data_IF_433717209651
#
_entry.id   IF_433717209651
#
_cell.length_a   1.000
_cell.length_b   1.000
_cell.length_c   1.000
_cell.angle_alpha   90.00
_cell.angle_beta   90.00
_cell.angle_gamma   90.00
#
_symmetry.space_group_name_H-M   'P 1'
#
loop_
_entity.id
_entity.type
_entity.pdbx_description
1 polymer ?
#
# COMPACT_ATOMS: atom_id res chain seq x y z
N UNK A 1 -2.18 10.85 -24.55
CA UNK A 1 -2.54 11.44 -23.44
C UNK A 1 -2.42 13.30 -22.97
N UNK A 2 -3.51 13.97 -22.99
CA UNK A 2 -2.59 15.70 -23.80
C UNK A 2 -2.05 15.56 -22.18
N UNK A 3 -0.93 16.31 -22.41
CA UNK A 3 0.50 16.86 -21.05
C UNK A 3 -0.95 17.76 -20.53
N UNK A 4 -0.60 17.78 -18.94
CA UNK A 4 -1.23 18.37 -17.76
C UNK A 4 -0.04 19.23 -17.02
N UNK A 5 -0.59 20.50 -16.43
CA UNK A 5 0.04 21.45 -16.16
C UNK A 5 -0.09 21.14 -14.88
N UNK A 6 1.14 21.68 -13.96
CA UNK A 6 1.03 21.40 -12.61
C UNK A 6 0.06 21.80 -11.58
N UNK A 7 -0.27 22.78 -12.31
CA UNK A 7 -1.70 23.37 -10.97
C UNK A 7 -2.91 22.64 -11.24
N UNK A 8 -3.31 21.81 -12.70
CA UNK A 8 -4.25 20.53 -12.69
C UNK A 8 -3.55 19.75 -12.19
N UNK A 9 -2.64 18.73 -12.03
CA UNK A 9 -2.11 17.92 -11.54
C UNK A 9 -2.06 18.32 -9.82
N UNK A 10 -2.19 19.09 -9.26
CA UNK A 10 -1.60 19.51 -8.06
C UNK A 10 -3.46 19.78 -7.65
N UNK A 11 -4.53 20.32 -8.24
CA UNK A 11 -5.77 20.13 -8.23
C UNK A 11 -6.55 18.75 -8.15
N UNK A 12 -6.03 18.31 -9.05
CA UNK A 12 -6.22 16.81 -8.87
C UNK A 12 -6.16 15.74 -7.88
N UNK A 13 -4.87 16.19 -7.41
CA UNK A 13 -4.41 15.23 -6.13
C UNK A 13 -5.07 15.80 -4.84
N UNK A 14 -5.87 17.07 -4.86
CA UNK A 14 -6.27 18.09 -3.75
C UNK A 14 -7.49 17.24 -3.58
N UNK A 15 -8.34 17.31 -4.97
CA UNK A 15 -9.88 16.74 -4.75
C UNK A 15 -9.57 15.57 -4.28
N UNK A 16 -8.79 14.69 -4.23
CA UNK A 16 -8.86 12.95 -3.24
C UNK A 16 -9.22 13.28 -1.55
N UNK A 17 -8.62 14.18 -1.17
CA UNK A 17 -8.34 14.67 0.14
C UNK A 17 -9.96 15.50 0.57
N UNK A 18 -10.26 16.32 -0.56
CA UNK A 18 -11.58 17.29 -0.37
C UNK A 18 -12.91 15.92 -0.65
N UNK A 19 -12.80 15.22 -1.32
CA UNK A 19 -13.89 14.02 -1.80
C UNK A 19 -14.09 12.80 -0.69
N UNK A 20 -12.67 12.84 -0.30
CA UNK A 20 -12.66 11.59 0.94
C UNK A 20 -13.70 12.46 2.09
N UNK A 21 -13.06 13.67 2.33
CA UNK A 21 -13.39 14.48 3.66
C UNK A 21 -12.15 14.08 4.77
N UNK A 22 -12.92 14.96 6.08
CA UNK A 22 -11.68 14.94 6.88
C UNK A 22 -12.12 13.43 7.54
N UNK A 23 -11.02 13.36 8.60
CA UNK A 23 -10.86 12.12 9.54
C UNK A 23 -11.17 10.77 8.81
N UNK A 24 -10.78 10.42 7.54
CA UNK A 24 -11.39 8.88 7.35
C UNK A 24 -11.06 8.30 7.62
N UNK A 25 -11.28 6.96 7.89
CA UNK A 25 -10.61 5.28 8.43
C UNK A 25 -10.00 4.93 7.38
N UNK A 26 -8.65 4.74 7.88
CA UNK A 26 -7.68 3.47 7.48
C UNK A 26 -7.99 2.41 7.90
N UNK A 27 -7.90 1.26 7.22
CA UNK A 27 -7.61 -0.14 7.44
C UNK A 27 -6.64 -1.12 6.54
N UNK A 28 -5.74 -1.35 7.27
CA UNK A 28 -4.60 -2.33 6.91
C UNK A 28 -5.37 -3.71 7.06
N UNK A 29 -5.05 -4.69 5.76
CA UNK A 29 -5.23 -5.96 5.65
C UNK A 29 -4.69 -6.94 4.68
N UNK A 30 -5.04 -8.12 4.88
CA UNK A 30 -4.11 -9.06 4.51
C UNK A 30 -5.05 -9.41 3.42
N UNK A 31 -3.66 -10.14 2.15
CA UNK A 31 -4.14 -10.34 1.04
C UNK A 31 -4.16 -8.86 -0.22
N UNK A 32 -4.91 -9.22 -1.55
CA UNK A 32 -4.94 -8.41 -2.65
C UNK A 32 -6.51 -7.40 -2.25
N UNK A 33 -6.28 -6.40 -2.20
CA UNK A 33 -7.39 -5.70 -2.22
C UNK A 33 -8.42 -5.86 -3.14
N UNK A 34 -9.40 -5.51 -3.16
CA UNK A 34 -10.67 -6.09 -4.10
C UNK A 34 -10.30 -5.47 -5.37
N UNK A 35 -11.50 -5.80 -6.35
CA UNK A 35 -11.17 -5.22 -8.21
C UNK A 35 -11.93 -4.00 -7.58
N UNK A 36 -12.09 -3.35 -6.99
CA UNK A 36 -12.80 -1.56 -6.63
C UNK A 36 -13.01 -1.48 -5.22
N UNK A 37 -12.62 -0.20 -5.11
CA UNK A 37 -13.52 0.18 -3.76
C UNK A 37 -14.61 0.00 -3.42
N UNK A 38 -15.95 0.26 -4.50
CA UNK A 38 -17.02 -0.25 -3.90
C UNK A 38 -17.38 -2.33 -3.78
N UNK A 39 -16.17 -2.93 -4.04
CA UNK A 39 -16.50 -4.18 -3.91
C UNK A 39 -16.18 -4.55 -2.10
N UNK A 40 -17.15 -5.60 -1.91
CA UNK A 40 -16.65 -6.37 -0.48
C UNK A 40 -15.17 -6.50 -0.17
N UNK A 41 -14.92 -5.90 0.94
CA UNK A 41 -13.39 -6.22 1.82
C UNK A 41 -13.17 -7.38 1.69
N UNK A 42 -12.10 -7.45 0.94
CA UNK A 42 -11.27 -8.91 1.24
C UNK A 42 -10.18 -9.10 2.29
N UNK A 43 -9.69 -10.20 2.60
CA UNK A 43 -8.48 -10.47 3.78
C UNK A 43 -9.41 -10.41 4.98
N UNK A 44 -8.88 -10.08 6.03
CA UNK A 44 -8.39 -10.35 7.37
C UNK A 44 -8.01 -9.12 8.03
N UNK A 45 -9.14 -8.17 8.40
CA UNK A 45 -8.64 -6.77 9.06
C UNK A 45 -7.68 -7.01 10.03
N UNK A 46 -6.56 -6.26 10.10
CA UNK A 46 -5.22 -6.05 10.74
C UNK A 46 -5.56 -4.96 12.00
N UNK A 47 -5.65 -3.98 11.25
CA UNK A 47 -5.33 -2.75 11.85
C UNK A 47 -7.15 -1.96 11.12
N UNK A 48 -7.25 -0.95 12.17
CA UNK A 48 -8.07 -0.01 11.63
C UNK A 48 -7.82 1.37 12.43
N UNK A 49 -7.91 2.82 12.07
CA UNK A 49 -7.92 3.89 12.59
C UNK A 49 -8.59 4.99 12.33
N UNK A 50 -8.94 5.75 12.84
CA UNK A 50 -9.10 7.15 12.16
C UNK A 50 -7.90 8.08 12.13
N UNK A 51 -8.05 9.00 10.68
CA UNK A 51 -6.93 9.77 10.67
C UNK A 51 -6.83 11.57 10.83
N UNK A 52 -6.34 11.93 11.05
CA UNK A 52 -6.47 13.62 11.40
C UNK A 52 -7.51 14.07 10.09
N UNK A 53 -7.92 15.17 10.29
CA UNK A 53 -8.56 15.70 9.56
C UNK A 53 -8.03 16.20 8.04
N UNK A 54 -6.71 16.71 8.39
CA UNK A 54 -5.82 17.06 7.34
C UNK A 54 -5.03 15.97 7.55
N UNK A 55 -5.36 14.78 6.45
CA UNK A 55 -4.58 13.52 6.39
C UNK A 55 -3.29 13.24 5.49
N UNK A 56 -3.64 14.17 4.53
CA UNK A 56 -2.82 14.38 2.84
C UNK A 56 -2.60 15.52 3.19
N UNK A 57 -1.28 16.34 2.92
CA UNK A 57 -0.80 17.79 2.65
C UNK A 57 -1.65 17.61 1.25
N UNK A 58 -1.42 19.59 0.74
CA UNK A 58 -1.88 19.85 -0.56
C UNK A 58 -0.84 19.32 -1.10
N UNK A 59 -1.18 18.64 -2.57
CA UNK A 59 -0.19 18.38 -3.71
C UNK A 59 0.56 18.93 -3.96
N UNK A 60 1.77 18.56 -4.86
CA UNK A 60 3.09 19.48 -4.98
C UNK A 60 3.60 18.68 -5.80
N UNK A 61 4.04 19.52 -7.49
CA UNK A 61 4.84 18.52 -7.93
C UNK A 61 3.90 17.88 -8.95
N UNK A 62 2.44 17.60 -8.77
CA UNK A 62 1.10 16.56 -9.12
C UNK A 62 1.98 15.31 -8.29
N UNK A 63 2.41 15.20 -7.37
CA UNK A 63 2.15 14.48 -6.23
C UNK A 63 1.60 14.76 -4.80
N UNK A 64 0.36 13.70 -4.89
CA UNK A 64 -0.22 13.76 -3.21
C UNK A 64 0.65 12.56 -2.07
N UNK A 65 1.22 13.04 -1.38
CA UNK A 65 1.92 12.42 -0.73
C UNK A 65 0.33 12.06 1.43
N UNK A 66 0.88 10.75 1.80
CA UNK A 66 0.37 11.00 2.88
C UNK A 66 1.16 11.46 3.92
N UNK A 67 0.05 11.74 5.76
CA UNK A 67 1.26 12.29 6.72
C UNK A 67 1.78 10.67 6.99
N UNK A 68 2.87 10.84 7.66
CA UNK A 68 3.46 10.17 7.91
C UNK A 68 3.18 9.19 9.48
N UNK A 69 2.01 9.71 10.16
CA UNK A 69 1.21 9.27 11.20
C UNK A 69 -0.22 8.85 10.82
N UNK A 70 0.14 8.28 9.97
CA UNK A 70 -1.26 7.37 9.48
C UNK A 70 -1.48 6.40 10.57
N UNK A 71 -1.61 6.13 11.37
CA UNK A 71 -2.03 5.60 12.79
C UNK A 71 -3.15 4.54 12.88
N UNK A 72 -3.18 3.60 12.78
CA UNK A 72 -4.23 2.87 13.24
C UNK A 72 -4.15 2.43 15.05
N UNK A 73 -5.45 2.04 15.74
CA UNK A 73 -5.43 1.56 16.75
C UNK A 73 -4.66 0.66 16.75
N UNK A 74 -5.01 -0.18 18.19
CA UNK A 74 -4.06 -1.74 18.37
C UNK A 74 -4.45 -2.51 17.42
N UNK A 75 -3.55 -3.36 16.73
CA UNK A 75 -3.90 -4.37 16.01
C UNK A 75 -4.50 -5.59 16.43
N UNK A 76 -5.70 -5.39 15.69
CA UNK A 76 -6.86 -6.48 16.28
C UNK A 76 -6.76 -8.19 15.33
N UNK A 77 -5.71 -8.33 14.66
CA UNK A 77 -5.34 -9.51 14.30
C UNK A 77 -3.93 -9.46 14.06
N UNK A 78 -2.92 -10.60 14.16
CA UNK A 78 -1.84 -10.96 13.54
C UNK A 78 -1.92 -11.22 11.88
N UNK A 79 -0.76 -10.68 11.20
CA UNK A 79 -0.85 -11.25 10.28
C UNK A 79 0.29 -9.87 9.30
N UNK A 80 0.26 -10.48 7.81
CA UNK A 80 0.97 -9.62 7.26
C UNK A 80 0.70 -8.69 5.97
N UNK A 81 0.38 -7.59 5.99
CA UNK A 81 -0.57 -6.23 5.03
C UNK A 81 -0.17 -7.01 3.76
N UNK A 82 -1.35 -6.89 3.35
CA UNK A 82 -1.22 -6.78 1.73
C UNK A 82 -1.77 -5.83 1.14
N UNK A 83 -2.69 -5.18 1.63
CA UNK A 83 -3.46 -3.78 0.96
C UNK A 83 -4.15 -2.97 2.20
N UNK A 84 -4.51 -2.04 1.81
CA UNK A 84 -4.71 -0.78 2.42
C UNK A 84 -5.86 -0.38 2.03
N UNK A 85 -7.52 0.56 2.66
CA UNK A 85 -8.00 0.88 2.23
C UNK A 85 -8.94 2.06 3.29
N UNK A 86 -9.29 3.22 2.26
CA UNK A 86 -9.92 4.19 3.16
C UNK A 86 -10.86 4.45 3.52
N UNK A 87 -12.15 4.48 4.08
CA UNK A 87 -13.40 4.76 4.10
C UNK A 87 -13.26 6.37 4.32
N UNK A 88 -14.84 7.37 4.09
CA UNK A 88 -15.14 8.35 4.54
C UNK A 88 -15.86 7.86 5.64
N UNK A 89 -15.98 9.24 6.35
CA UNK A 89 -16.98 9.03 7.50
C UNK A 89 -17.93 8.46 7.42
N UNK A 90 -18.69 8.49 6.04
CA UNK A 90 -20.33 7.87 6.13
C UNK A 90 -19.88 6.28 5.85
N UNK A 91 -18.53 5.54 5.52
CA UNK A 91 -18.38 4.02 5.30
C UNK A 91 -18.44 3.92 4.06
N UNK A 92 -18.18 5.34 2.81
CA UNK A 92 -17.60 4.50 1.65
C UNK A 92 -16.60 4.37 1.41
N UNK A 93 -15.88 3.66 0.71
CA UNK A 93 -14.32 3.40 0.47
C UNK A 93 -14.16 4.48 -0.47
N UNK A 94 -13.10 4.66 -1.00
CA UNK A 94 -13.21 5.62 -2.08
C UNK A 94 -11.46 4.98 -2.34
N UNK A 95 -10.68 4.54 -1.96
CA UNK A 95 -9.21 4.55 -1.82
C UNK A 95 -9.03 2.84 -1.50
N UNK A 96 -8.11 2.39 -2.15
CA UNK A 96 -7.32 1.51 -1.76
C UNK A 96 -5.83 1.04 -2.75
N UNK A 97 -5.31 0.38 -2.21
CA UNK A 97 -3.61 0.20 -2.86
C UNK A 97 -3.05 -1.11 -2.24
N UNK A 98 -2.05 -1.37 -2.49
CA UNK A 98 -1.07 -2.21 -2.37
C UNK A 98 0.04 -2.32 -1.16
N UNK A 99 0.11 -2.68 -0.49
CA UNK A 99 0.73 -2.64 0.66
C UNK A 99 2.19 -3.68 0.83
N UNK A 100 3.05 -2.91 1.03
CA UNK A 100 4.46 -4.04 0.71
C UNK A 100 5.63 -3.53 1.56
N UNK A 101 7.03 -3.80 1.95
CA UNK A 101 8.28 -3.39 2.14
C UNK A 101 9.23 -4.18 1.22
N UNK A 102 10.12 -3.35 1.83
CA UNK A 102 11.54 -3.10 0.78
C UNK A 102 12.03 -4.61 0.95
N UNK A 103 12.21 -5.04 -0.79
CA UNK A 103 13.24 -6.68 -0.36
C UNK A 103 13.97 -6.84 0.19
N UNK A 104 14.49 -7.15 0.93
CA UNK A 104 15.84 -7.99 1.35
C UNK A 104 16.42 -8.93 0.96
N UNK A 105 17.80 -8.76 0.69
CA UNK A 105 18.60 -10.38 0.60
C UNK A 105 18.80 -11.01 1.49
N UNK A 106 18.66 -12.53 0.98
CA UNK A 106 18.70 -13.92 2.19
C UNK A 106 17.77 -13.96 3.27
N UNK A 107 16.75 -13.01 3.19
CA UNK A 107 15.68 -12.64 3.85
C UNK A 107 14.73 -14.11 4.14
N UNK A 108 14.31 -14.77 4.93
CA UNK A 108 13.32 -15.68 4.85
C UNK A 108 12.35 -15.03 4.57
N UNK A 109 10.88 -15.10 3.74
CA UNK A 109 9.73 -14.82 3.64
C UNK A 109 8.72 -16.41 3.39
N UNK A 110 7.76 -15.62 3.88
CA UNK A 110 6.52 -16.95 3.84
C UNK A 110 5.46 -16.69 2.97
N UNK A 111 4.59 -17.55 2.48
CA UNK A 111 3.34 -17.46 1.55
C UNK A 111 2.35 -16.19 1.95
N UNK A 112 2.30 -15.08 0.86
CA UNK A 112 1.31 -14.13 1.25
C UNK A 112 1.71 -12.71 1.68
N UNK A 113 3.60 -13.04 1.90
CA UNK A 113 4.13 -11.37 1.99
C UNK A 113 4.45 -11.04 1.13
N UNK A 114 4.54 -9.44 1.05
CA UNK A 114 4.67 -8.96 0.10
C UNK A 114 5.70 -7.85 0.19
N UNK A 115 6.43 -7.67 -1.06
CA UNK A 115 7.91 -6.71 -1.38
C UNK A 115 7.45 -5.71 -1.96
N UNK A 116 8.56 -5.13 -2.37
CA UNK A 116 8.43 -3.87 -3.42
C UNK A 116 9.81 -3.79 -3.79
N UNK A 117 10.25 -3.53 -5.18
CA UNK A 117 11.39 -3.94 -5.76
C UNK A 117 11.35 -3.28 -7.48
N UNK A 118 12.23 -2.16 -7.79
CA UNK A 118 12.01 -1.52 -9.12
C UNK A 118 10.92 -1.02 -9.28
N UNK A 119 10.01 -0.64 -8.44
CA UNK A 119 8.42 -0.03 -8.76
C UNK A 119 7.48 -0.54 -8.46
N UNK A 120 7.76 -2.27 -8.51
CA UNK A 120 6.82 -3.66 -8.47
C UNK A 120 6.69 -3.43 -7.18
N UNK A 121 5.44 -4.20 -6.91
CA UNK A 121 5.30 -5.16 -5.88
C UNK A 121 5.00 -6.70 -6.37
N UNK A 122 5.57 -7.29 -5.16
CA UNK A 122 5.46 -8.63 -5.48
C UNK A 122 5.59 -9.71 -4.45
N UNK A 123 4.01 -10.20 -4.17
CA UNK A 123 3.50 -11.65 -3.21
C UNK A 123 4.33 -12.97 -3.45
N UNK A 124 4.73 -13.29 -1.82
CA UNK A 124 5.42 -14.52 -2.15
C UNK A 124 4.02 -15.94 -2.31
N UNK A 125 4.36 -16.46 -3.36
CA UNK A 125 3.72 -17.58 -3.56
C UNK A 125 3.80 -18.97 -3.07
N UNK A 126 5.18 -18.94 -2.57
CA UNK A 126 5.91 -20.16 -2.27
C UNK A 126 7.15 -19.60 -1.51
N UNK A 127 6.99 -19.86 0.33
CA UNK A 127 8.01 -19.49 1.36
C UNK A 127 9.30 -20.28 1.14
N UNK A 128 10.43 -19.16 1.17
CA UNK A 128 11.91 -19.39 1.27
C UNK A 128 12.42 -18.52 1.89
N UNK A 129 14.14 -18.49 1.54
CA UNK A 129 14.80 -17.56 1.39
C UNK A 129 15.18 -16.86 0.25
N UNK A 130 15.26 -15.82 -0.22
CA UNK A 130 15.39 -14.88 -1.02
C UNK A 130 17.17 -14.96 -1.55
N UNK A 131 17.35 -14.80 -3.12
CA UNK A 131 18.66 -14.36 -3.52
C UNK A 131 19.27 -13.30 -2.56
N UNK A 132 20.40 -13.82 -2.48
CA UNK A 132 21.73 -12.34 -2.09
C UNK A 132 22.02 -11.68 -2.98
N UNK A 133 21.10 -11.57 -3.92
CA UNK A 133 21.21 -10.46 -5.01
C UNK A 133 20.13 -10.59 -6.25
N UNK A 134 19.83 -9.71 -6.94
CA UNK A 134 18.99 -9.61 -7.62
C UNK A 134 17.49 -9.58 -7.77
N UNK A 135 16.69 -10.36 -6.73
CA UNK A 135 15.67 -10.28 -6.61
C UNK A 135 14.40 -10.48 -7.20
N UNK A 136 13.12 -10.42 -7.22
CA UNK A 136 12.48 -10.89 -8.09
C UNK A 136 12.10 -9.38 -9.14
N UNK A 137 11.82 -9.47 -10.52
CA UNK A 137 12.18 -8.77 -11.49
C UNK A 137 11.09 -9.37 -12.61
N UNK A 138 10.18 -8.20 -13.46
CA UNK A 138 9.04 -8.55 -14.40
C UNK A 138 8.24 -8.43 -13.93
N UNK A 139 6.50 -8.82 -14.57
CA UNK A 139 5.41 -9.22 -14.55
C UNK A 139 4.90 -10.36 -14.44
N UNK A 140 6.13 -11.33 -13.71
CA UNK A 140 5.09 -12.68 -14.08
C UNK A 140 4.58 -13.17 -13.00
N UNK A 141 3.67 -14.52 -12.88
CA UNK A 141 2.87 -14.98 -11.61
C UNK A 141 4.29 -16.33 -11.21
N UNK A 142 5.22 -16.42 -11.72
CA UNK A 142 5.68 -17.25 -11.29
C UNK A 142 7.45 -17.41 -11.08
N UNK A 143 8.12 -15.99 -10.66
CA UNK A 143 9.10 -15.21 -10.66
C UNK A 143 10.01 -16.41 -9.15
N UNK A 144 10.42 -16.87 -9.53
CA UNK A 144 11.80 -17.94 -8.85
C UNK A 144 13.42 -16.70 -7.90
N UNK A 145 13.14 -16.05 -7.11
CA UNK A 145 14.35 -15.67 -6.21
C UNK A 145 14.61 -16.89 -5.25
N UNK A 146 15.94 -17.59 -5.80
CA UNK A 146 16.59 -18.81 -4.85
C UNK A 146 15.33 -19.75 -3.97
N UNK A 147 14.76 -19.31 -3.15
CA UNK A 147 14.37 -20.22 -2.46
C UNK A 147 12.68 -19.70 -2.58
N UNK A 148 12.30 -18.66 -2.65
CA UNK A 148 11.24 -17.75 -3.16
C UNK A 148 10.89 -17.74 -4.23
N UNK A 149 9.26 -18.33 -4.32
CA UNK A 149 8.72 -18.02 -5.76
C UNK A 149 7.89 -16.74 -5.66
N UNK A 150 8.10 -15.42 -6.17
CA UNK A 150 7.15 -14.41 -6.72
C UNK A 150 6.13 -14.23 -7.16
N UNK A 151 4.86 -13.60 -7.46
CA UNK A 151 3.96 -13.53 -8.24
C UNK A 151 4.02 -11.60 -8.47
N UNK A 152 4.10 -11.22 -9.25
CA UNK A 152 3.83 -9.54 -9.56
C UNK A 152 2.17 -9.64 -9.58
N UNK A 153 2.09 -8.02 -8.59
CA UNK A 153 0.72 -7.90 -8.41
C UNK A 153 0.09 -6.60 -8.37
N UNK A 154 1.51 -5.73 -8.96
CA UNK A 154 1.01 -4.47 -9.00
C UNK A 154 2.10 -3.15 -9.29
N UNK A 155 2.03 -2.09 -9.32
CA UNK A 155 2.86 -1.18 -9.14
C UNK A 155 3.01 -1.05 -7.45
N UNK A 156 4.08 -0.53 -6.68
CA UNK A 156 4.30 0.12 -5.76
C UNK A 156 3.48 1.21 -5.72
N UNK A 157 2.62 1.04 -4.39
CA UNK A 157 1.73 1.76 -3.42
C UNK A 157 1.79 2.48 -2.58
N UNK A 158 1.84 1.73 -1.26
CA UNK A 158 2.22 1.90 0.10
C UNK A 158 3.29 1.11 0.56
N UNK A 159 4.59 1.76 1.07
CA UNK A 159 5.77 1.09 1.79
C UNK A 159 5.56 1.08 2.97
N UNK A 160 5.56 0.41 3.66
CA UNK A 160 5.64 0.05 5.38
C UNK A 160 7.56 -0.30 5.98
N UNK A 161 7.79 -0.14 6.79
CA UNK A 161 9.07 -0.44 7.35
C UNK A 161 9.04 -2.53 7.20
N UNK A 162 8.27 -2.84 8.20
CA UNK A 162 7.54 -4.02 8.36
C UNK A 162 5.94 -4.33 8.22
N UNK A 163 5.73 -5.28 7.01
CA UNK A 163 4.30 -5.63 6.57
C UNK A 163 4.02 -6.86 7.91
N UNK A 164 4.44 -7.54 8.76
CA UNK A 164 4.18 -8.10 9.61
C UNK A 164 3.72 -7.45 11.01
N UNK A 165 2.57 -7.58 10.92
CA UNK A 165 2.02 -7.13 11.98
C UNK A 165 1.87 -8.07 12.87
N UNK A 166 1.62 -7.62 14.47
CA UNK A 166 1.77 -8.70 15.51
C UNK A 166 0.52 -8.06 16.05
N UNK A 167 -0.42 -8.90 16.54
CA UNK A 167 -2.29 -8.95 17.57
C UNK A 167 -1.43 -7.57 18.80
N UNK A 168 -2.61 -6.80 18.97
CA UNK A 168 -2.03 -5.74 19.93
C UNK A 168 -1.50 -4.94 19.67
N UNK A 169 -0.57 -5.20 18.45
CA UNK A 169 0.63 -4.03 18.40
C UNK A 169 -0.12 -2.60 18.39
N UNK A 170 0.88 -1.75 18.67
CA UNK A 170 0.01 -0.18 18.32
C UNK A 170 0.72 0.52 17.68
N UNK A 171 0.12 1.36 16.64
CA UNK A 171 1.31 1.65 15.60
C UNK A 171 1.53 0.99 14.16
N UNK A 172 1.65 1.27 13.16
CA UNK A 172 2.99 0.87 12.19
C UNK A 172 3.47 2.37 11.67
N UNK A 173 5.21 2.04 11.48
CA UNK A 173 5.43 3.06 10.59
C UNK A 173 5.54 3.11 9.34
N UNK A 174 5.06 3.48 8.71
CA UNK A 174 5.07 4.15 6.94
C UNK A 174 6.36 4.47 7.04
N UNK A 175 6.90 4.33 5.44
CA UNK A 175 8.06 4.45 5.14
C UNK A 175 7.55 5.41 4.40
N UNK A 176 6.77 5.25 3.00
CA UNK A 176 6.58 6.27 1.83
C UNK A 176 4.86 5.99 1.34
N UNK A 177 4.58 6.90 1.25
CA UNK A 177 2.92 6.59 0.26
C UNK A 177 3.09 8.11 -0.42
N UNK A 178 3.20 7.60 -1.76
CA UNK A 178 3.45 8.88 -2.67
C UNK A 178 2.30 8.76 -3.83
N UNK A 179 1.39 9.57 -4.28
CA UNK A 179 0.27 9.35 -5.61
C UNK A 179 0.52 10.17 -6.49
N UNK A 180 1.19 9.67 -7.81
CA UNK A 180 1.65 10.33 -8.73
C UNK A 180 0.66 10.92 -9.65
N UNK A 181 0.14 12.18 -10.03
CA UNK A 181 -1.07 12.20 -10.67
C UNK A 181 -0.29 12.41 -12.30
N UNK A 182 -1.47 11.78 -13.47
CA UNK A 182 -1.23 11.51 -14.82
C UNK A 182 -0.08 12.66 -15.67
N UNK A 183 0.89 12.57 -16.13
CA UNK A 183 1.71 13.79 -16.67
C UNK A 183 1.42 13.55 -18.16
N UNK A 184 0.53 12.59 -18.78
CA UNK A 184 0.84 12.21 -20.46
C UNK A 184 1.57 11.81 -21.47
N UNK A 185 1.86 11.04 -21.50
CA UNK A 185 2.36 10.67 -22.40
C UNK A 185 1.76 10.41 -23.61
#
# INVERSE_FOLDING_TARGET
MPQLSTAIRNAMGNAIEATIGASPVLEYRTGLPPASPAAASTGTLLMSGTLAADWAPDAANGVKSFNANMKADAAVAAGYAGHFRIKAADGTYHMQGLVSEAWTASKPYVVGMQVNLGGNVYRATAAGTSAANGGPAGTGAAIVDNGVTWAYVGPQDMVLTNTNIALGQDGITLNSYQLTMPTGN
#
